data_IF_067444536806
#
_entry.id   IF_067444536806
#
_cell.length_a   1.000
_cell.length_b   1.000
_cell.length_c   1.000
_cell.angle_alpha   90.00
_cell.angle_beta   90.00
_cell.angle_gamma   90.00
#
_symmetry.space_group_name_H-M   'P 1'
#
loop_
_entity.id
_entity.type
_entity.pdbx_description
1 polymer ?
#
# COMPACT_ATOMS: atom_id res chain seq x y z
N UNK A 1 41.46 -5.51 -20.16
CA UNK A 1 41.60 -5.21 -18.53
C UNK A 1 42.33 -5.61 -18.26
N UNK A 2 44.12 -5.34 -17.87
CA UNK A 2 45.25 -5.89 -16.95
C UNK A 2 44.53 -6.10 -15.67
N UNK A 3 44.94 -7.42 -15.26
CA UNK A 3 43.81 -8.14 -14.19
C UNK A 3 45.32 -8.57 -13.54
N UNK A 4 45.56 -8.40 -12.26
CA UNK A 4 46.48 -8.94 -11.66
C UNK A 4 45.68 -10.13 -10.61
N UNK A 5 46.24 -11.53 -11.09
CA UNK A 5 45.81 -12.39 -10.71
C UNK A 5 46.88 -13.32 -9.98
N UNK A 6 46.46 -13.79 -8.85
CA UNK A 6 47.39 -14.06 -7.83
C UNK A 6 46.97 -15.45 -7.11
N UNK A 7 47.79 -16.55 -7.45
CA UNK A 7 47.27 -17.55 -6.18
C UNK A 7 47.30 -18.11 -5.05
N UNK A 8 46.07 -18.73 -4.59
CA UNK A 8 45.92 -18.59 -2.93
C UNK A 8 45.97 -19.97 -2.70
N UNK A 9 46.31 -20.45 -1.61
CA UNK A 9 45.59 -21.91 -1.07
C UNK A 9 44.84 -21.57 0.09
N UNK A 10 44.43 -22.68 -0.13
CA UNK A 10 42.75 -22.54 1.04
C UNK A 10 43.71 -23.12 2.19
N UNK A 11 43.03 -23.31 3.43
CA UNK A 11 43.23 -24.04 4.54
C UNK A 11 43.13 -25.96 4.43
N UNK A 12 42.28 -26.00 3.62
CA UNK A 12 42.00 -27.67 2.96
C UNK A 12 43.23 -28.08 1.85
N UNK A 13 43.77 -26.99 1.64
CA UNK A 13 45.36 -27.04 0.77
C UNK A 13 44.64 -26.80 -0.79
N UNK A 14 43.90 -26.84 -1.12
CA UNK A 14 42.75 -26.73 -2.43
C UNK A 14 43.80 -25.13 -3.24
N UNK A 15 44.52 -25.01 -4.39
CA UNK A 15 44.77 -24.13 -4.69
C UNK A 15 43.71 -23.36 -5.78
N UNK A 16 43.39 -21.92 -5.91
CA UNK A 16 42.34 -21.50 -5.80
C UNK A 16 43.23 -19.70 -6.42
N UNK A 17 42.66 -19.48 -7.50
CA UNK A 17 42.98 -18.20 -8.36
C UNK A 17 42.01 -16.74 -7.43
N UNK A 18 42.61 -15.55 -7.47
CA UNK A 18 41.87 -14.30 -6.73
C UNK A 18 42.24 -13.70 -7.69
N UNK A 19 41.32 -12.25 -7.73
CA UNK A 19 42.15 -10.93 -8.06
C UNK A 19 41.04 -10.07 -7.55
N UNK A 20 41.94 -8.98 -7.50
CA UNK A 20 40.83 -7.43 -7.02
C UNK A 20 40.32 -6.83 -8.44
N UNK A 21 38.91 -6.84 -8.67
CA UNK A 21 38.05 -6.28 -9.93
C UNK A 21 37.87 -4.76 -9.71
N UNK A 22 38.26 -3.90 -10.21
CA UNK A 22 37.81 -2.60 -10.46
C UNK A 22 36.10 -2.35 -10.61
N UNK A 23 35.10 -1.98 -10.43
CA UNK A 23 33.78 -1.99 -10.82
C UNK A 23 33.43 -0.48 -11.66
N UNK A 24 34.23 0.57 -11.18
CA UNK A 24 33.79 1.64 -11.86
C UNK A 24 33.85 2.61 -10.28
N UNK A 25 33.19 3.94 -10.47
CA UNK A 25 33.08 4.81 -9.15
C UNK A 25 31.00 4.46 -9.01
N UNK A 26 30.89 4.15 -7.60
CA UNK A 26 29.76 4.43 -7.65
C UNK A 26 28.82 5.53 -7.22
N UNK A 27 28.03 5.14 -8.56
CA UNK A 27 27.01 6.66 -8.49
C UNK A 27 26.48 6.98 -7.26
N UNK A 28 25.72 6.60 -6.63
CA UNK A 28 25.50 6.98 -5.53
C UNK A 28 26.33 7.74 -3.88
N UNK A 29 27.57 7.60 -4.24
CA UNK A 29 28.24 7.19 -2.86
C UNK A 29 29.30 8.51 -3.40
N UNK A 30 29.91 8.37 -4.86
CA UNK A 30 30.88 8.90 -5.12
C UNK A 30 31.94 8.26 -5.18
N UNK A 31 32.48 7.15 -4.22
CA UNK A 31 33.53 6.19 -4.42
C UNK A 31 33.97 5.40 -5.47
N UNK A 32 34.83 4.79 -5.12
CA UNK A 32 35.48 4.03 -6.16
C UNK A 32 34.94 2.36 -5.74
N UNK A 33 34.21 2.07 -6.40
CA UNK A 33 33.94 0.38 -5.94
C UNK A 33 34.77 -0.38 -6.33
N UNK A 34 35.30 -1.83 -5.60
CA UNK A 34 36.09 -2.91 -5.95
C UNK A 34 35.29 -4.07 -5.49
N UNK A 35 35.75 -5.14 -6.27
CA UNK A 35 35.26 -6.36 -5.39
C UNK A 35 36.40 -7.60 -5.30
N UNK A 36 36.04 -8.58 -4.72
CA UNK A 36 37.50 -9.69 -5.20
C UNK A 36 36.39 -10.86 -5.59
N UNK A 37 37.27 -11.22 -6.87
CA UNK A 37 36.55 -12.29 -7.40
C UNK A 37 37.81 -13.59 -7.54
N UNK A 38 37.08 -14.88 -6.54
CA UNK A 38 37.74 -16.30 -6.54
C UNK A 38 37.16 -17.16 -7.73
N UNK A 39 38.34 -17.91 -8.18
CA UNK A 39 37.90 -19.45 -8.92
C UNK A 39 39.04 -20.27 -8.81
N UNK A 40 38.33 -21.65 -8.91
CA UNK A 40 39.78 -22.78 -9.20
C UNK A 40 40.70 -22.58 -10.74
N UNK A 41 40.56 -21.70 -11.53
CA UNK A 41 41.12 -21.89 -12.46
C UNK A 41 40.99 -19.68 -13.01
N UNK A 42 42.54 -19.71 -13.86
CA UNK A 42 42.48 -18.25 -14.20
C UNK A 42 41.55 -17.88 -15.15
N UNK A 43 41.27 -18.44 -15.90
CA UNK A 43 39.87 -18.58 -16.58
C UNK A 43 38.36 -17.95 -15.87
N UNK A 44 38.38 -18.58 -15.28
CA UNK A 44 37.42 -19.02 -14.17
C UNK A 44 37.08 -17.80 -13.50
N UNK A 45 38.13 -17.00 -12.98
CA UNK A 45 38.24 -15.69 -12.53
C UNK A 45 38.29 -14.59 -13.28
N UNK A 46 38.36 -14.88 -14.54
CA UNK A 46 38.26 -13.44 -15.64
C UNK A 46 36.48 -13.47 -16.01
N UNK A 47 36.23 -14.30 -16.26
CA UNK A 47 34.62 -14.82 -16.18
C UNK A 47 33.58 -14.22 -14.89
N UNK A 48 33.98 -14.25 -13.91
CA UNK A 48 33.50 -13.85 -12.63
C UNK A 48 33.93 -12.69 -12.36
N UNK A 49 35.10 -11.87 -12.79
CA UNK A 49 35.38 -10.63 -13.27
C UNK A 49 34.62 -9.64 -13.98
N UNK A 50 34.09 -10.48 -15.66
CA UNK A 50 33.23 -10.07 -16.51
C UNK A 50 31.66 -9.85 -15.87
N UNK A 51 30.99 -10.83 -15.13
CA UNK A 51 29.65 -11.07 -14.24
C UNK A 51 29.94 -9.71 -13.36
N UNK A 52 31.00 -9.46 -12.86
CA UNK A 52 30.60 -8.52 -11.48
C UNK A 52 30.69 -7.11 -11.76
N UNK A 53 31.38 -6.84 -13.21
CA UNK A 53 31.15 -5.76 -13.85
C UNK A 53 29.94 -5.44 -14.46
N UNK A 54 29.28 -6.73 -15.24
CA UNK A 54 27.88 -6.51 -15.67
C UNK A 54 26.94 -6.58 -14.80
N UNK A 55 26.86 -6.73 -13.25
CA UNK A 55 26.35 -7.04 -12.35
C UNK A 55 26.24 -5.55 -11.96
N UNK A 56 27.49 -4.68 -11.88
CA UNK A 56 27.92 -3.27 -11.14
C UNK A 56 27.04 -2.63 -12.15
N UNK A 57 27.20 -2.58 -13.41
CA UNK A 57 26.06 -1.64 -14.45
C UNK A 57 24.87 -2.21 -14.74
N UNK A 58 24.34 -3.28 -14.40
CA UNK A 58 23.21 -4.05 -14.16
C UNK A 58 22.37 -3.25 -12.71
N UNK A 59 23.30 -2.77 -11.42
CA UNK A 59 22.20 -2.25 -10.66
C UNK A 59 22.64 -0.78 -10.86
N UNK A 60 22.80 -0.60 -11.71
CA UNK A 60 22.82 0.97 -12.19
C UNK A 60 24.33 1.89 -11.79
N UNK A 61 25.00 1.26 -11.61
CA UNK A 61 26.93 1.30 -11.19
C UNK A 61 26.71 1.97 -9.72
N UNK A 62 25.94 1.09 -8.83
CA UNK A 62 26.16 0.93 -7.31
C UNK A 62 26.20 -0.50 -6.61
N UNK A 63 27.19 -0.59 -5.94
CA UNK A 63 27.62 -1.66 -4.93
C UNK A 63 26.07 -1.72 -3.63
N UNK A 64 25.47 -0.63 -3.79
CA UNK A 64 24.40 -0.97 -2.42
C UNK A 64 23.03 -1.69 -3.52
N UNK A 65 22.95 -2.60 -3.03
CA UNK A 65 21.62 -3.60 -3.12
C UNK A 65 20.24 -2.55 -3.49
N UNK A 66 19.87 -2.22 -4.69
CA UNK A 66 18.30 -2.14 -4.50
C UNK A 66 17.46 -2.55 -3.90
N UNK A 67 16.72 -2.50 -2.85
CA UNK A 67 15.26 -3.03 -2.05
C UNK A 67 14.79 -3.61 -3.30
N UNK A 68 14.66 -5.02 -4.12
CA UNK A 68 14.30 -5.50 -4.94
C UNK A 68 12.90 -5.89 -4.57
N UNK A 69 11.78 -5.15 -4.52
CA UNK A 69 10.48 -5.23 -4.34
C UNK A 69 10.02 -5.59 -5.42
N UNK A 70 9.74 -7.31 -5.23
CA UNK A 70 9.35 -8.55 -6.17
C UNK A 70 7.73 -8.46 -6.26
N UNK A 71 7.02 -8.74 -5.21
CA UNK A 71 5.85 -8.71 -5.07
C UNK A 71 4.91 -7.54 -4.37
N UNK A 72 3.63 -7.55 -4.94
CA UNK A 72 2.59 -6.23 -4.76
C UNK A 72 2.29 -6.31 -2.83
N UNK A 73 2.43 -7.43 -2.52
CA UNK A 73 2.32 -7.57 -0.66
C UNK A 73 3.46 -7.04 -0.13
N UNK A 74 4.59 -6.95 -0.72
CA UNK A 74 5.84 -6.31 -0.28
C UNK A 74 5.96 -4.63 -0.75
N UNK A 75 5.16 -4.71 -1.63
CA UNK A 75 5.13 -3.00 -1.91
C UNK A 75 3.94 -2.39 -1.52
N UNK A 76 2.84 -3.40 -0.80
CA UNK A 76 2.09 -2.45 -0.05
C UNK A 76 2.57 -2.46 1.38
N UNK A 77 3.37 -3.34 2.33
CA UNK A 77 3.88 -3.07 2.68
C UNK A 77 4.57 -1.57 3.74
N UNK A 78 5.86 -1.50 2.28
CA UNK A 78 6.38 -0.30 2.03
C UNK A 78 5.85 1.12 2.22
N UNK A 79 4.87 0.99 1.21
CA UNK A 79 3.51 1.87 1.06
C UNK A 79 3.32 2.58 2.23
N UNK A 80 2.55 1.16 2.96
CA UNK A 80 1.83 1.63 4.55
C UNK A 80 2.86 2.36 5.52
N UNK A 81 3.97 1.80 5.59
CA UNK A 81 4.88 2.49 5.91
C UNK A 81 4.89 4.36 6.52
N UNK A 82 5.12 4.45 4.93
CA UNK A 82 5.38 5.64 4.54
C UNK A 82 4.02 6.77 4.31
N UNK A 83 2.56 5.83 4.01
CA UNK A 83 1.39 6.45 4.07
C UNK A 83 0.73 6.98 5.42
N UNK A 84 0.89 5.74 6.26
CA UNK A 84 0.21 5.64 7.37
C UNK A 84 0.27 6.59 8.53
N UNK A 85 1.56 7.56 8.39
CA UNK A 85 2.06 8.96 9.33
C UNK A 85 0.99 9.80 8.71
N UNK A 86 0.83 9.78 7.52
CA UNK A 86 0.19 11.00 6.54
C UNK A 86 -1.60 11.40 6.98
N UNK A 87 -2.13 10.10 7.91
CA UNK A 87 -3.74 10.15 8.00
C UNK A 87 -3.94 10.09 9.57
N UNK A 88 -5.25 10.59 10.19
CA UNK A 88 -5.22 10.56 11.47
C UNK A 88 -5.92 8.79 11.72
N UNK A 89 -5.11 8.96 12.90
CA UNK A 89 -5.89 7.22 13.38
C UNK A 89 -6.79 6.93 12.85
N UNK A 90 -8.05 7.33 13.26
CA UNK A 90 -9.31 6.55 12.82
C UNK A 90 -9.04 6.28 11.49
N UNK A 91 -8.81 6.97 10.65
CA UNK A 91 -8.41 6.79 9.05
C UNK A 91 -7.55 5.71 8.81
N UNK A 92 -6.09 5.63 9.31
CA UNK A 92 -5.59 4.46 9.58
C UNK A 92 -6.19 2.55 9.65
N UNK A 93 -6.97 2.91 10.53
CA UNK A 93 -7.74 1.57 10.68
C UNK A 93 -8.97 1.29 9.51
N UNK A 94 -9.69 1.96 9.35
CA UNK A 94 -10.31 2.07 8.08
C UNK A 94 -9.56 1.83 6.93
N UNK A 95 -8.42 2.79 6.67
CA UNK A 95 -7.78 1.97 5.24
C UNK A 95 -6.97 0.94 5.34
N UNK A 96 -6.30 0.51 6.46
CA UNK A 96 -5.73 -1.02 6.99
C UNK A 96 -7.10 -1.95 6.72
N UNK A 97 -7.96 -1.71 7.08
CA UNK A 97 -8.72 -2.67 6.76
C UNK A 97 -9.42 -3.31 5.54
N UNK A 98 -9.57 -1.92 4.70
CA UNK A 98 -9.68 -2.44 3.45
C UNK A 98 -9.07 -2.94 2.58
N UNK A 99 -7.70 -2.21 2.98
CA UNK A 99 -5.99 -2.84 2.18
C UNK A 99 -6.56 -4.60 2.34
N UNK A 100 -6.84 -4.87 3.42
CA UNK A 100 -6.03 -6.08 4.24
C UNK A 100 -7.60 -7.26 3.61
N UNK A 101 -8.72 -6.24 3.55
CA UNK A 101 -9.86 -7.55 3.46
C UNK A 101 -10.57 -7.37 1.43
N UNK A 102 -9.68 -6.32 0.66
CA UNK A 102 -10.10 -5.99 -0.46
C UNK A 102 -9.25 -5.80 -1.38
N UNK A 103 -8.07 -5.72 -1.15
CA UNK A 103 -6.97 -5.32 -1.93
C UNK A 103 -5.76 -6.54 -1.99
N UNK A 104 -5.51 -6.75 -0.84
CA UNK A 104 -3.99 -7.75 -0.57
C UNK A 104 -4.63 -9.67 -1.16
N UNK A 105 -6.18 -9.67 -0.99
CA UNK A 105 -6.58 -10.88 -1.52
C UNK A 105 -6.80 -11.23 -3.12
N UNK A 106 -6.66 -9.96 -3.85
CA UNK A 106 -6.56 -9.83 -5.01
C UNK A 106 -5.63 -10.35 -5.85
N UNK A 107 -4.38 -8.93 -5.14
CA UNK A 107 -3.63 -8.57 -6.25
C UNK A 107 -1.85 -9.15 -4.88
N UNK A 108 -1.98 -9.17 -3.57
CA UNK A 108 -1.01 -9.38 -2.43
C UNK A 108 0.57 -10.55 -3.06
N UNK A 109 -0.31 -11.34 -4.14
CA UNK A 109 1.07 -12.95 -4.60
C UNK A 109 1.01 -12.25 -6.12
N UNK A 110 0.67 -11.41 -6.78
CA UNK A 110 1.30 -10.82 -8.00
C UNK A 110 2.57 -10.43 -7.74
N UNK A 111 3.55 -10.86 -8.58
CA UNK A 111 4.85 -10.26 -8.80
C UNK A 111 4.16 -8.73 -9.19
N UNK A 112 5.30 -7.73 -9.39
CA UNK A 112 4.78 -6.57 -9.93
C UNK A 112 5.33 -6.39 -11.15
N UNK A 113 6.25 -7.17 -11.93
CA UNK A 113 6.16 -6.97 -13.72
C UNK A 113 5.22 -7.79 -14.26
N UNK A 114 4.46 -8.69 -13.68
CA UNK A 114 3.00 -9.44 -14.04
C UNK A 114 1.96 -8.13 -14.16
N UNK A 115 1.59 -7.59 -13.28
CA UNK A 115 0.28 -6.78 -12.91
C UNK A 115 0.53 -6.22 -13.94
N UNK A 116 -0.64 -6.11 -14.82
CA UNK A 116 -0.64 -5.30 -16.22
C UNK A 116 -2.01 -4.62 -16.25
N UNK A 117 -2.96 -3.85 -16.87
CA UNK A 117 -4.07 -2.80 -16.74
C UNK A 117 -4.72 -3.68 -16.93
N UNK A 118 -4.69 -4.78 -17.75
CA UNK A 118 -5.88 -5.32 -17.94
C UNK A 118 -6.28 -6.29 -16.82
N UNK A 119 -4.98 -6.82 -16.17
CA UNK A 119 -5.71 -7.68 -15.27
C UNK A 119 -6.24 -6.63 -14.26
N UNK A 120 -6.05 -5.26 -14.14
CA UNK A 120 -6.98 -4.76 -13.05
C UNK A 120 -7.93 -4.31 -13.66
N UNK A 121 -8.18 -3.71 -15.39
CA UNK A 121 -9.17 -3.69 -15.12
C UNK A 121 -10.43 -4.84 -15.20
N UNK A 122 -9.92 -6.14 -15.15
CA UNK A 122 -10.89 -7.23 -15.11
C UNK A 122 -11.37 -7.23 -13.79
N UNK A 123 -10.71 -6.93 -12.68
CA UNK A 123 -10.89 -6.83 -11.35
C UNK A 123 -11.41 -5.95 -10.81
N UNK A 124 -11.52 -5.11 -11.56
CA UNK A 124 -12.39 -3.42 -10.88
C UNK A 124 -14.01 -4.00 -11.68
N UNK A 125 -13.80 -4.37 -12.81
CA UNK A 125 -15.23 -5.00 -13.51
C UNK A 125 -15.81 -5.91 -12.30
N UNK A 126 -14.93 -7.04 -12.15
CA UNK A 126 -15.67 -8.04 -11.03
C UNK A 126 -15.76 -7.08 -9.59
N UNK A 127 -15.12 -6.16 -9.29
CA UNK A 127 -15.71 -5.47 -7.95
C UNK A 127 -17.00 -4.71 -8.38
N UNK A 128 -17.14 -3.99 -9.52
CA UNK A 128 -18.07 -2.93 -10.07
C UNK A 128 -19.65 -4.39 -9.93
N UNK A 129 -19.63 -5.44 -10.70
CA UNK A 129 -20.38 -6.67 -10.79
C UNK A 129 -21.43 -6.56 -9.50
N UNK A 130 -20.08 -6.94 -8.68
CA UNK A 130 -20.38 -7.60 -7.30
C UNK A 130 -21.21 -6.30 -6.63
N UNK A 131 -21.09 -5.23 -6.52
CA UNK A 131 -21.35 -3.97 -5.74
C UNK A 131 -22.97 -3.68 -6.79
N UNK A 132 -22.80 -3.47 -7.63
CA UNK A 132 -24.40 -3.03 -8.39
C UNK A 132 -25.31 -4.39 -8.10
N UNK A 133 -24.67 -5.69 -8.16
CA UNK A 133 -25.79 -6.72 -7.51
C UNK A 133 -25.88 -6.70 -6.18
N UNK A 134 -25.21 -5.75 -5.38
CA UNK A 134 -25.85 -6.04 -3.92
C UNK A 134 -24.95 -7.30 -3.49
N UNK A 135 -24.56 -8.40 -3.59
CA UNK A 135 -23.74 -9.58 -2.92
C UNK A 135 -22.97 -9.20 -1.63
N UNK A 136 -23.18 -10.08 -1.02
CA UNK A 136 -22.58 -9.99 0.50
C UNK A 136 -21.43 -10.04 0.72
N UNK A 137 -20.62 -8.91 1.29
CA UNK A 137 -19.35 -8.66 1.06
C UNK A 137 -18.74 -8.06 0.18
N UNK A 138 -19.67 -7.44 -0.55
CA UNK A 138 -18.95 -6.62 -1.91
C UNK A 138 -18.99 -5.59 -0.96
N UNK A 139 -17.64 -4.00 -1.99
CA UNK A 139 -17.73 -3.32 -1.42
C UNK A 139 -17.97 -1.98 -2.27
N UNK A 140 -19.11 -1.56 -1.55
CA UNK A 140 -20.02 -0.75 -2.62
C UNK A 140 -19.28 0.39 -3.29
N UNK A 141 -18.35 1.09 -2.98
CA UNK A 141 -17.58 1.74 -3.35
C UNK A 141 -16.08 1.88 -4.20
N UNK A 142 -16.47 0.77 -4.74
CA UNK A 142 -14.96 0.02 -5.67
C UNK A 142 -14.29 1.24 -6.41
N UNK A 143 -14.89 2.46 -6.83
CA UNK A 143 -13.67 3.07 -7.48
C UNK A 143 -12.50 3.48 -6.18
N UNK A 144 -13.15 3.81 -5.15
CA UNK A 144 -12.57 3.25 -3.74
C UNK A 144 -11.10 2.72 -4.12
N UNK A 145 -11.73 1.65 -4.01
CA UNK A 145 -10.94 0.58 -3.70
C UNK A 145 -9.30 0.42 -5.04
N UNK A 146 -10.16 1.15 -6.33
CA UNK A 146 -8.97 1.43 -7.92
C UNK A 146 -7.67 2.61 -6.97
N UNK A 147 -8.79 3.42 -6.62
CA UNK A 147 -7.79 4.75 -5.97
C UNK A 147 -6.96 4.85 -4.94
N UNK A 148 -7.20 3.31 -4.23
CA UNK A 148 -5.90 3.06 -3.32
C UNK A 148 -4.83 2.48 -4.02
N UNK A 149 -5.38 1.32 -4.95
CA UNK A 149 -4.54 0.77 -5.22
C UNK A 149 -3.61 1.47 -6.72
N UNK A 150 -3.96 1.68 -7.32
CA UNK A 150 -3.79 3.42 -7.98
C UNK A 150 -2.46 4.01 -7.17
N UNK A 151 -2.76 4.36 -5.91
CA UNK A 151 -1.91 5.30 -4.57
C UNK A 151 -0.59 4.23 -4.60
N UNK A 152 -1.03 3.06 -3.98
CA UNK A 152 0.10 1.84 -4.15
C UNK A 152 0.95 1.49 -5.30
N UNK A 153 0.63 1.57 -6.36
CA UNK A 153 1.25 1.44 -7.72
C UNK A 153 1.84 2.50 -8.02
N UNK A 154 1.63 3.71 -7.77
CA UNK A 154 2.00 5.18 -8.14
C UNK A 154 3.10 5.03 -6.89
N UNK A 155 3.27 4.54 -6.12
CA UNK A 155 4.47 4.53 -4.97
C UNK A 155 5.10 3.40 -5.16
N UNK A 156 5.05 2.13 -5.81
CA UNK A 156 6.26 1.76 -6.87
C UNK A 156 6.82 2.18 -7.85
N UNK A 157 6.04 3.19 -8.65
CA UNK A 157 6.87 4.15 -9.64
C UNK A 157 7.96 5.04 -8.97
N UNK A 158 7.42 5.45 -7.84
CA UNK A 158 8.20 6.32 -6.99
C UNK A 158 9.74 5.69 -6.64
N UNK A 159 9.44 4.72 -5.60
CA UNK A 159 10.67 3.48 -5.63
C UNK A 159 11.36 2.52 -6.69
N UNK A 160 10.55 3.14 -8.26
CA UNK A 160 11.87 2.58 -9.14
C UNK A 160 11.67 0.60 -9.05
N UNK A 161 10.32 0.33 -8.49
CA UNK A 161 9.99 -0.95 -8.34
C UNK A 161 9.16 -1.51 -9.66
N UNK A 162 8.70 -0.42 -10.26
CA UNK A 162 7.89 -0.35 -11.46
C UNK A 162 8.30 0.93 -12.41
N UNK A 163 8.27 0.75 -13.77
CA UNK A 163 8.28 2.02 -14.65
C UNK A 163 7.13 2.47 -14.93
N UNK A 164 5.93 1.91 -14.78
CA UNK A 164 4.66 2.81 -15.30
C UNK A 164 3.52 2.08 -13.95
N UNK A 165 2.87 3.24 -13.93
CA UNK A 165 1.37 2.39 -13.10
C UNK A 165 0.19 1.94 -13.64
N UNK A 166 0.01 0.48 -13.61
CA UNK A 166 -0.95 -0.09 -14.73
C UNK A 166 -2.20 0.06 -13.95
N UNK A 167 -2.63 0.73 -12.90
CA UNK A 167 -3.82 1.24 -12.78
C UNK A 167 -4.10 2.98 -12.86
N UNK A 168 -3.24 3.62 -13.71
CA UNK A 168 -3.34 4.58 -14.18
C UNK A 168 -4.57 4.71 -15.13
N UNK A 169 -4.85 4.00 -15.77
CA UNK A 169 -5.68 4.29 -17.17
C UNK A 169 -6.59 3.28 -16.70
N UNK A 170 -7.27 2.58 -15.75
CA UNK A 170 -8.25 1.95 -15.60
C UNK A 170 -9.59 2.62 -15.36
N UNK A 171 -10.20 1.76 -16.48
CA UNK A 171 -11.44 2.51 -16.48
C UNK A 171 -12.50 2.24 -15.63
N UNK A 172 -13.01 3.11 -14.63
CA UNK A 172 -14.35 3.07 -13.70
C UNK A 172 -15.57 3.06 -14.16
N UNK A 173 -16.36 1.24 -14.15
CA UNK A 173 -18.10 1.55 -14.47
C UNK A 173 -18.65 2.22 -13.65
N UNK A 174 -19.83 2.50 -14.22
CA UNK A 174 -20.42 3.63 -13.72
C UNK A 174 -21.49 2.64 -12.34
N UNK A 175 -21.55 3.46 -11.51
CA UNK A 175 -22.30 2.99 -10.42
C UNK A 175 -23.79 2.89 -10.61
N UNK A 176 -24.33 1.48 -10.78
CA UNK A 176 -25.31 1.64 -10.84
C UNK A 176 -26.45 2.59 -9.77
N UNK A 177 -26.78 3.13 -9.75
CA UNK A 177 -27.61 4.05 -8.75
C UNK A 177 -28.80 3.09 -8.36
N UNK A 178 -28.74 2.74 -7.20
CA UNK A 178 -29.61 2.27 -6.28
C UNK A 178 -30.87 3.38 -6.11
N UNK A 179 -31.86 3.44 -6.58
CA UNK A 179 -33.58 4.02 -6.38
C UNK A 179 -33.21 4.37 -5.01
N UNK A 180 -33.54 5.38 -4.75
CA UNK A 180 -34.10 6.23 -3.30
C UNK A 180 -33.09 6.54 -2.10
N UNK A 181 -32.77 7.72 -2.37
CA UNK A 181 -31.83 8.17 -1.50
C UNK A 181 -33.61 8.90 -0.54
N UNK A 182 -33.92 7.72 0.14
CA UNK A 182 -34.96 8.88 0.82
C UNK A 182 -34.20 9.30 2.20
N UNK A 183 -34.20 10.57 1.95
CA UNK A 183 -33.71 11.32 2.69
C UNK A 183 -34.64 11.20 4.28
N UNK A 184 -33.80 10.01 5.48
CA UNK A 184 -34.16 10.07 6.94
C UNK A 184 -34.33 10.62 7.39
N UNK A 185 -35.31 12.04 7.45
CA UNK A 185 -35.78 12.62 8.26
C UNK A 185 -37.11 12.49 9.11
N UNK A 186 -37.30 13.32 10.34
CA UNK A 186 -38.37 12.29 10.92
C UNK A 186 -39.28 13.82 10.66
N UNK A 187 -40.59 13.12 10.40
CA UNK A 187 -41.65 13.90 10.19
C UNK A 187 -42.27 14.50 11.78
N UNK A 188 -43.17 15.58 11.65
CA UNK A 188 -43.16 16.37 12.81
C UNK A 188 -44.01 15.88 13.61
N UNK A 189 -44.26 14.77 13.25
CA UNK A 189 -45.12 13.56 14.32
C UNK A 189 -44.53 12.53 14.58
N UNK A 190 -43.61 11.82 14.18
CA UNK A 190 -42.31 11.22 14.47
C UNK A 190 -41.36 12.04 15.24
N UNK A 191 -40.82 13.03 15.26
CA UNK A 191 -40.12 14.37 15.92
C UNK A 191 -40.84 14.45 17.30
N UNK A 192 -42.24 14.69 17.44
CA UNK A 192 -42.58 14.66 18.22
C UNK A 192 -42.81 13.75 19.54
N UNK A 193 -42.97 12.45 18.84
CA UNK A 193 -42.75 11.28 19.63
C UNK A 193 -42.01 10.88 20.20
N UNK A 194 -40.46 11.32 19.60
CA UNK A 194 -39.21 11.17 19.77
C UNK A 194 -39.08 12.05 21.07
N UNK A 195 -39.11 13.73 21.28
CA UNK A 195 -39.44 14.53 22.36
C UNK A 195 -40.12 14.13 23.28
N UNK A 196 -41.37 13.60 23.35
CA UNK A 196 -42.39 13.18 24.10
C UNK A 196 -41.22 11.84 24.62
N UNK A 197 -40.79 11.17 24.31
CA UNK A 197 -40.22 10.06 25.04
C UNK A 197 -38.98 10.43 25.55
N UNK A 198 -37.85 10.97 24.75
CA UNK A 198 -36.73 11.78 25.36
C UNK A 198 -37.14 12.62 26.99
N UNK A 199 -38.52 13.27 27.02
CA UNK A 199 -38.79 13.63 28.17
C UNK A 199 -39.67 12.97 29.33
N UNK A 200 -39.65 11.82 29.19
CA UNK A 200 -40.21 10.57 29.50
C UNK A 200 -39.11 9.88 30.13
N UNK A 201 -37.82 9.86 29.60
CA UNK A 201 -36.63 9.20 30.41
C UNK A 201 -36.81 9.37 31.88
N UNK A 202 -36.76 8.46 32.83
CA UNK A 202 -35.85 8.34 34.41
C UNK A 202 -34.70 9.12 33.86
N UNK A 203 -34.26 10.20 34.12
CA UNK A 203 -33.28 10.48 34.64
C UNK A 203 -32.22 10.31 35.48
N UNK A 204 -32.52 9.70 36.56
CA UNK A 204 -31.79 9.15 37.73
C UNK A 204 -30.80 8.21 37.02
N UNK A 205 -30.84 7.60 36.02
CA UNK A 205 -30.00 6.89 34.94
C UNK A 205 -28.71 7.45 35.09
N UNK A 206 -27.40 7.50 34.79
CA UNK A 206 -26.09 8.50 34.40
C UNK A 206 -26.67 8.41 32.79
N UNK A 207 -27.36 7.04 32.18
CA UNK A 207 -26.89 6.39 30.85
C UNK A 207 -28.40 7.14 30.16
N UNK A 208 -29.43 7.55 30.45
CA UNK A 208 -30.63 8.05 30.70
C UNK A 208 -30.33 9.61 30.58
N UNK A 209 -29.66 10.10 31.72
CA UNK A 209 -29.25 11.60 31.49
C UNK A 209 -28.27 11.82 30.22
N UNK A 210 -27.34 10.76 30.44
CA UNK A 210 -26.41 11.52 28.79
C UNK A 210 -27.74 11.18 27.81
N UNK A 211 -28.00 10.71 27.43
CA UNK A 211 -28.57 10.70 25.79
C UNK A 211 -29.80 11.78 25.72
N UNK A 212 -30.53 11.88 27.38
CA UNK A 212 -30.94 12.92 27.23
C UNK A 212 -30.42 14.47 26.69
N UNK A 213 -29.12 14.96 27.63
CA UNK A 213 -28.52 15.83 26.85
C UNK A 213 -27.60 15.81 26.06
N UNK A 214 -27.43 14.98 25.35
CA UNK A 214 -26.72 14.38 23.82
C UNK A 214 -27.90 14.83 22.69
N UNK A 215 -29.00 14.17 22.90
CA UNK A 215 -29.89 14.47 21.85
C UNK A 215 -30.75 15.93 21.96
N UNK A 216 -31.06 16.40 22.99
CA UNK A 216 -31.65 17.77 22.72
C UNK A 216 -30.44 18.53 22.83
N UNK A 217 -28.98 18.36 23.18
CA UNK A 217 -28.01 19.29 22.22
C UNK A 217 -28.07 19.01 20.74
N UNK A 218 -27.68 17.72 20.12
CA UNK A 218 -28.05 17.58 18.77
C UNK A 218 -29.11 18.64 17.96
N UNK A 219 -30.30 18.18 18.53
CA UNK A 219 -31.39 19.18 17.89
C UNK A 219 -31.69 20.57 18.39
N UNK A 220 -30.99 20.78 19.37
CA UNK A 220 -30.70 22.61 19.38
C UNK A 220 -29.79 23.26 18.83
N UNK A 221 -28.60 22.20 18.65
CA UNK A 221 -27.51 23.09 17.58
C UNK A 221 -27.30 22.33 16.39
N UNK A 222 -27.75 21.63 15.89
CA UNK A 222 -27.76 20.63 14.67
C UNK A 222 -26.27 20.28 14.62
N UNK A 223 -25.42 20.57 15.42
CA UNK A 223 -24.14 20.23 15.48
C UNK A 223 -24.06 18.37 15.09
N UNK A 224 -22.40 18.30 14.54
CA UNK A 224 -22.42 16.77 14.61
C UNK A 224 -22.17 15.89 15.33
N UNK A 225 -22.37 14.53 15.63
CA UNK A 225 -22.56 13.83 16.78
C UNK A 225 -20.68 14.26 17.46
N UNK A 226 -19.96 14.12 16.63
CA UNK A 226 -18.48 14.38 17.16
C UNK A 226 -18.31 15.47 18.09
N UNK A 227 -18.57 16.18 17.24
CA UNK A 227 -18.75 18.17 17.73
C UNK A 227 -19.58 17.78 19.01
N UNK A 228 -21.03 17.49 19.16
CA UNK A 228 -21.19 17.15 20.38
C UNK A 228 -20.42 16.40 21.38
N UNK A 229 -20.01 15.72 21.24
CA UNK A 229 -19.52 14.74 22.25
C UNK A 229 -17.62 15.33 22.99
N UNK A 230 -17.30 16.22 21.74
CA UNK A 230 -15.96 16.97 22.13
C UNK A 230 -16.85 18.65 23.03
N UNK A 231 -17.71 18.90 23.50
CA UNK A 231 -17.80 19.88 23.99
C UNK A 231 -17.26 19.77 25.26
N UNK A 232 -16.82 20.48 26.14
CA UNK A 232 -15.86 20.58 27.16
C UNK A 232 -16.45 21.96 28.04
N UNK A 233 -17.06 22.22 29.01
CA UNK A 233 -17.66 22.92 29.61
C UNK A 233 -16.25 23.89 30.89
#
# INVERSE_FOLDING_TARGET
MTMNITEYKKKNGATVYRASVYLGVDKLTGKKARTTVTANTKKGVKIKAREAVNAFAANGYSVKEKPTITTYRELVALWWESYKNTIKPNSQQSMEGIVRLHILPVFGDYKLDKLTTPIIQQQVNKWADKANKGEKGAYANYSFLNNINRRILQYGVTMQAIQHNPARDVIIPRKQQNKEHKVKFFSNQELKQFLDYLDNLDLSSYENFFDYVLYKTLLASGCRIGEALALEW
#
